data_IF_004459860301
#
_entry.id   IF_004459860301
#
_cell.length_a   1.000
_cell.length_b   1.000
_cell.length_c   1.000
_cell.angle_alpha   90.00
_cell.angle_beta   90.00
_cell.angle_gamma   90.00
#
_symmetry.space_group_name_H-M   'P 1'
#
loop_
_entity.id
_entity.type
_entity.pdbx_description
1 polymer ?
#
# COMPACT_ATOMS: atom_id res chain seq x y z
N UNK A 1 66.22 -75.50 2.48
CA UNK A 1 64.38 -74.77 2.84
C UNK A 1 64.16 -73.41 2.29
N UNK A 2 63.25 -73.17 1.17
CA UNK A 2 62.88 -72.12 0.95
C UNK A 2 61.59 -71.66 1.77
N UNK A 3 62.02 -70.71 2.14
CA UNK A 3 60.75 -69.71 2.88
C UNK A 3 59.88 -68.75 1.81
N UNK A 4 58.82 -69.26 1.61
CA UNK A 4 57.75 -68.37 0.87
C UNK A 4 57.31 -66.98 1.66
N UNK A 5 58.00 -66.16 1.68
CA UNK A 5 57.22 -64.93 2.36
C UNK A 5 55.67 -64.61 1.60
N UNK A 6 54.59 -64.75 2.66
CA UNK A 6 53.09 -64.66 2.58
C UNK A 6 53.17 -63.24 2.22
N UNK A 7 52.45 -61.87 1.72
CA UNK A 7 52.52 -60.73 1.89
C UNK A 7 51.02 -60.83 1.56
N UNK A 8 50.23 -59.96 2.60
CA UNK A 8 49.09 -59.81 2.81
C UNK A 8 48.70 -58.48 2.35
N UNK A 9 47.95 -57.78 1.77
CA UNK A 9 47.69 -56.71 1.15
C UNK A 9 46.54 -56.68 1.26
N UNK A 10 46.15 -55.72 2.66
CA UNK A 10 44.89 -55.56 3.26
C UNK A 10 43.92 -54.16 2.23
N UNK A 11 42.84 -55.21 1.45
CA UNK A 11 42.10 -53.56 0.93
C UNK A 11 41.47 -52.36 1.81
N UNK A 12 41.90 -51.09 1.42
CA UNK A 12 41.43 -50.30 1.35
C UNK A 12 39.66 -50.31 2.24
N UNK A 13 39.71 -50.34 3.65
CA UNK A 13 37.91 -50.58 4.20
C UNK A 13 37.56 -48.73 3.91
N UNK A 14 36.63 -49.06 2.62
CA UNK A 14 35.77 -47.70 2.02
C UNK A 14 34.52 -47.54 3.12
N UNK A 15 34.35 -46.42 3.70
CA UNK A 15 33.00 -46.18 4.43
C UNK A 15 31.84 -46.50 3.96
N UNK A 16 30.72 -47.10 4.33
CA UNK A 16 29.82 -47.36 3.61
C UNK A 16 28.79 -46.26 3.12
N UNK A 17 27.62 -46.16 2.28
CA UNK A 17 26.99 -44.98 1.55
C UNK A 17 25.87 -45.11 2.79
N UNK A 18 25.41 -44.24 3.03
CA UNK A 18 24.14 -43.74 3.84
C UNK A 18 23.23 -43.86 2.68
N UNK A 19 21.94 -44.27 3.12
CA UNK A 19 20.75 -44.76 2.40
C UNK A 19 19.20 -44.12 2.59
N UNK A 20 18.41 -43.37 1.66
CA UNK A 20 17.29 -42.53 1.67
C UNK A 20 17.64 -41.54 2.30
N UNK A 21 18.79 -41.03 1.91
CA UNK A 21 18.93 -39.27 2.10
C UNK A 21 17.83 -38.17 1.41
N UNK A 22 17.38 -37.48 2.13
CA UNK A 22 16.81 -36.14 1.99
C UNK A 22 17.40 -35.15 2.52
N UNK A 23 17.30 -33.82 1.94
CA UNK A 23 17.45 -32.57 2.32
C UNK A 23 16.50 -31.33 1.78
N UNK A 24 16.12 -30.84 2.86
CA UNK A 24 14.86 -29.48 2.22
C UNK A 24 15.68 -28.23 3.09
N UNK A 25 14.76 -27.52 2.57
CA UNK A 25 14.61 -26.20 3.03
C UNK A 25 13.24 -25.43 3.13
N UNK A 26 12.68 -25.06 4.56
CA UNK A 26 11.89 -23.88 4.75
C UNK A 26 11.66 -22.86 3.54
N UNK A 27 11.89 -21.78 3.37
CA UNK A 27 12.52 -21.15 2.35
C UNK A 27 13.67 -21.47 1.35
N UNK A 28 13.23 -21.23 -0.51
CA UNK A 28 14.45 -21.77 -1.01
C UNK A 28 14.75 -20.23 -1.79
N UNK A 29 14.22 -19.22 -1.24
CA UNK A 29 14.70 -17.88 -1.77
C UNK A 29 16.47 -17.68 -1.45
N UNK A 30 16.90 -17.73 -2.85
CA UNK A 30 18.33 -17.23 -2.65
C UNK A 30 18.78 -15.72 -1.21
N UNK A 31 19.83 -16.24 -0.49
CA UNK A 31 19.93 -15.41 0.66
C UNK A 31 18.79 -14.84 1.53
N UNK A 32 18.12 -15.84 2.03
CA UNK A 32 17.00 -15.82 2.65
C UNK A 32 17.34 -16.02 4.38
N UNK A 33 17.35 -15.57 5.31
CA UNK A 33 17.96 -15.72 6.69
C UNK A 33 16.62 -16.18 7.47
N UNK A 34 17.38 -17.22 9.12
CA UNK A 34 16.03 -17.41 9.64
C UNK A 34 15.45 -18.74 8.83
N UNK A 35 16.44 -19.22 8.06
CA UNK A 35 15.98 -20.84 7.45
C UNK A 35 16.20 -22.17 8.22
N UNK A 36 14.91 -23.02 7.96
CA UNK A 36 15.41 -24.48 8.60
C UNK A 36 16.04 -25.36 7.53
N UNK A 37 16.82 -26.18 7.66
CA UNK A 37 17.33 -27.24 7.07
C UNK A 37 17.04 -28.36 7.70
N UNK A 38 16.64 -29.15 6.89
CA UNK A 38 15.92 -30.30 7.12
C UNK A 38 16.90 -31.65 6.38
N UNK A 39 16.93 -32.46 7.18
CA UNK A 39 17.63 -33.70 7.03
C UNK A 39 17.32 -35.46 7.34
N UNK A 40 17.10 -36.26 7.03
CA UNK A 40 16.91 -37.27 6.73
C UNK A 40 17.64 -38.90 5.90
N UNK A 41 18.13 -39.17 7.03
CA UNK A 41 18.78 -40.76 6.37
C UNK A 41 18.92 -41.65 7.48
N UNK A 42 19.22 -43.23 6.34
CA UNK A 42 19.59 -43.98 7.08
C UNK A 42 20.90 -44.51 7.14
N UNK A 43 21.77 -44.93 8.52
CA UNK A 43 22.89 -45.33 8.94
C UNK A 43 23.11 -46.40 7.85
N UNK A 44 24.12 -47.09 7.67
CA UNK A 44 24.73 -48.56 6.98
C UNK A 44 25.53 -49.03 7.49
N UNK A 45 26.58 -48.46 8.23
CA UNK A 45 27.30 -49.45 9.31
C UNK A 45 26.90 -49.56 11.21
N UNK A 46 26.71 -50.18 11.74
CA UNK A 46 26.67 -49.94 13.28
C UNK A 46 27.75 -49.69 13.89
N UNK A 47 28.25 -48.09 14.19
CA UNK A 47 29.21 -47.62 14.45
C UNK A 47 28.70 -46.33 15.96
N UNK A 48 30.19 -46.47 16.90
CA UNK A 48 29.90 -44.96 17.70
C UNK A 48 30.04 -43.47 17.43
N UNK A 49 28.75 -43.38 16.95
CA UNK A 49 28.70 -41.55 16.11
C UNK A 49 29.19 -40.88 17.06
N UNK A 50 30.13 -39.91 17.09
CA UNK A 50 30.26 -38.27 17.97
C UNK A 50 29.36 -37.38 17.04
N UNK A 51 29.85 -37.75 15.94
CA UNK A 51 29.57 -36.15 15.11
C UNK A 51 28.83 -36.47 13.43
N UNK A 52 28.17 -35.73 12.82
CA UNK A 52 27.44 -35.71 11.89
C UNK A 52 27.78 -34.52 10.96
N UNK A 53 28.55 -34.24 10.04
CA UNK A 53 29.02 -33.41 9.16
C UNK A 53 27.97 -33.35 7.80
N UNK A 54 27.75 -31.61 7.51
CA UNK A 54 26.64 -31.73 6.18
C UNK A 54 27.53 -30.66 5.86
N UNK A 55 28.03 -31.09 4.48
CA UNK A 55 28.46 -30.27 3.58
C UNK A 55 27.77 -29.79 2.54
N UNK A 56 27.24 -28.09 2.69
CA UNK A 56 26.19 -28.04 1.74
C UNK A 56 27.47 -27.38 0.38
N UNK A 57 26.44 -27.69 -0.91
CA UNK A 57 26.91 -27.34 -2.14
C UNK A 57 27.03 -25.50 -2.32
N UNK A 58 28.06 -25.25 -3.07
CA UNK A 58 28.02 -24.28 -3.31
C UNK A 58 28.37 -22.72 -2.53
N UNK A 59 28.37 -21.65 -2.53
CA UNK A 59 28.83 -20.86 -2.04
C UNK A 59 27.77 -19.58 -0.99
N UNK A 60 28.18 -19.03 -0.04
CA UNK A 60 26.97 -18.00 0.48
C UNK A 60 26.30 -18.61 2.19
N UNK A 61 26.73 -19.49 2.19
CA UNK A 61 25.93 -20.44 3.50
C UNK A 61 26.07 -19.43 4.78
N UNK A 62 25.33 -18.92 5.39
CA UNK A 62 25.49 -17.90 6.40
C UNK A 62 24.85 -18.66 7.80
N UNK A 63 24.29 -17.88 8.79
CA UNK A 63 23.70 -17.88 9.75
C UNK A 63 24.56 -18.60 10.67
N UNK A 64 23.84 -18.95 12.13
CA UNK A 64 24.43 -19.33 13.27
C UNK A 64 23.41 -20.43 13.41
N UNK A 65 23.74 -21.82 13.01
CA UNK A 65 22.30 -23.23 13.51
C UNK A 65 22.15 -23.36 14.68
N UNK A 66 20.79 -23.01 15.10
CA UNK A 66 20.44 -24.11 16.14
C UNK A 66 19.33 -25.87 15.87
N UNK A 67 19.58 -26.40 16.98
CA UNK A 67 18.89 -27.79 17.07
C UNK A 67 17.11 -27.61 17.11
N UNK A 68 16.43 -27.72 16.31
CA UNK A 68 14.97 -27.61 16.42
C UNK A 68 14.07 -29.19 16.86
N UNK A 69 15.14 -30.25 16.00
CA UNK A 69 14.34 -31.31 16.19
C UNK A 69 15.86 -32.71 15.81
N UNK A 70 15.79 -33.73 16.74
CA UNK A 70 16.74 -34.57 16.43
C UNK A 70 15.51 -36.29 16.77
N UNK A 71 16.02 -36.79 15.85
CA UNK A 71 15.41 -38.39 15.62
C UNK A 71 16.69 -39.51 15.25
N UNK A 72 16.25 -40.25 15.93
CA UNK A 72 17.72 -41.65 15.86
C UNK A 72 18.93 -41.51 16.15
N UNK A 73 18.88 -39.83 16.91
CA UNK A 73 20.40 -39.69 17.33
C UNK A 73 20.46 -38.45 18.82
N UNK A 74 21.11 -38.71 19.72
CA UNK A 74 20.50 -38.44 20.82
C UNK A 74 20.81 -36.99 20.60
N UNK A 75 20.73 -35.97 22.26
CA UNK A 75 20.82 -34.53 21.99
C UNK A 75 22.38 -33.88 21.53
N UNK A 76 22.81 -32.86 21.45
CA UNK A 76 23.82 -32.63 21.01
C UNK A 76 23.89 -31.02 20.83
N UNK A 77 25.34 -30.39 19.88
CA UNK A 77 25.74 -29.22 19.68
C UNK A 77 25.50 -29.02 17.90
N UNK A 78 25.10 -27.91 17.91
CA UNK A 78 25.63 -27.72 16.33
C UNK A 78 26.45 -26.12 16.01
N UNK A 79 27.31 -26.55 15.15
CA UNK A 79 27.94 -25.24 14.92
C UNK A 79 28.48 -25.25 12.95
N UNK A 80 28.65 -24.39 12.44
CA UNK A 80 29.01 -23.61 11.24
C UNK A 80 30.31 -23.58 10.65
N UNK A 81 30.74 -24.24 9.97
CA UNK A 81 32.08 -22.90 9.40
C UNK A 81 32.00 -23.24 7.96
N UNK A 82 32.27 -22.31 7.42
CA UNK A 82 31.97 -22.00 5.72
C UNK A 82 30.44 -22.90 5.43
N UNK A 83 30.65 -23.49 4.05
CA UNK A 83 29.32 -24.42 4.15
C UNK A 83 29.53 -25.93 5.33
N UNK A 84 30.21 -26.26 5.65
CA UNK A 84 30.06 -27.43 6.62
C UNK A 84 29.37 -26.66 8.08
N UNK A 85 28.28 -27.72 8.14
CA UNK A 85 27.31 -27.65 9.24
C UNK A 85 27.60 -28.99 9.89
N UNK A 86 28.36 -28.95 11.78
CA UNK A 86 28.85 -30.03 12.00
C UNK A 86 27.93 -30.34 13.13
N UNK A 87 27.37 -31.44 13.52
CA UNK A 87 26.40 -31.72 14.65
C UNK A 87 27.13 -32.62 15.62
N UNK A 88 27.35 -32.32 17.13
CA UNK A 88 28.07 -32.82 17.95
C UNK A 88 27.57 -33.53 19.17
N UNK A 89 26.99 -34.93 18.79
CA UNK A 89 26.27 -35.60 19.81
C UNK A 89 26.99 -35.18 21.10
N UNK A 90 26.58 -35.12 22.44
CA UNK A 90 27.11 -35.07 23.75
C UNK A 90 27.91 -36.25 24.06
N UNK A 91 27.23 -37.26 24.10
CA UNK A 91 28.59 -38.24 24.29
C UNK A 91 28.35 -39.48 23.31
N UNK A 92 28.97 -39.97 22.52
CA UNK A 92 29.39 -40.93 21.54
C UNK A 92 28.04 -41.98 21.69
N UNK A 93 27.74 -42.53 20.66
CA UNK A 93 26.37 -43.28 21.18
C UNK A 93 26.34 -44.43 19.94
N UNK A 94 26.55 -46.06 20.36
CA UNK A 94 26.34 -46.41 19.14
C UNK A 94 25.48 -46.71 18.27
N UNK A 95 25.16 -46.18 17.79
CA UNK A 95 23.94 -46.92 16.35
C UNK A 95 24.32 -48.09 15.77
N UNK A 96 23.09 -48.98 15.42
CA UNK A 96 22.59 -50.01 14.27
C UNK A 96 23.03 -49.56 13.63
N UNK A 97 22.81 -50.22 12.47
CA UNK A 97 22.72 -50.29 10.75
C UNK A 97 20.99 -49.93 10.09
N UNK A 98 20.47 -49.16 9.66
CA UNK A 98 19.32 -49.07 8.97
C UNK A 98 18.99 -48.29 10.23
N UNK A 99 19.42 -47.76 11.07
CA UNK A 99 18.85 -46.96 11.98
C UNK A 99 18.42 -45.32 11.32
N UNK A 100 16.60 -44.78 11.06
CA UNK A 100 16.66 -43.63 10.34
C UNK A 100 17.16 -42.68 11.53
N UNK A 101 17.80 -41.29 10.97
CA UNK A 101 17.79 -40.31 11.62
C UNK A 101 17.73 -38.98 10.93
N UNK A 102 16.60 -38.54 11.66
CA UNK A 102 16.10 -37.10 11.30
C UNK A 102 16.48 -35.80 12.27
N UNK A 103 17.17 -34.96 11.08
CA UNK A 103 17.73 -33.39 12.04
C UNK A 103 17.76 -32.37 11.38
N UNK A 104 16.88 -31.53 12.02
CA UNK A 104 16.10 -30.36 11.79
C UNK A 104 17.13 -28.85 12.34
N UNK A 105 17.58 -28.19 11.36
CA UNK A 105 18.19 -26.84 12.15
C UNK A 105 17.59 -25.62 11.27
N UNK A 106 17.57 -24.65 12.23
CA UNK A 106 17.28 -23.55 12.28
C UNK A 106 18.27 -22.35 11.95
N UNK A 107 17.69 -20.95 12.09
CA UNK A 107 18.93 -20.31 11.98
C UNK A 107 19.97 -19.93 10.88
N UNK A 108 20.01 -20.51 9.12
CA UNK A 108 20.82 -20.73 8.64
C UNK A 108 20.13 -19.62 7.63
N UNK A 109 21.30 -19.45 6.71
CA UNK A 109 21.11 -18.36 5.49
C UNK A 109 20.89 -19.05 4.36
N UNK A 110 20.40 -18.94 3.51
CA UNK A 110 20.67 -19.52 2.26
C UNK A 110 21.78 -19.39 1.56
N UNK A 111 22.47 -20.05 0.39
CA UNK A 111 23.34 -19.62 -0.54
C UNK A 111 23.15 -18.38 -1.62
N UNK A 112 24.12 -18.76 -2.19
CA UNK A 112 24.53 -17.47 -3.22
C UNK A 112 25.31 -18.31 -4.41
N UNK A 113 24.93 -18.44 -5.44
CA UNK A 113 23.99 -17.40 -6.53
C UNK A 113 22.41 -18.31 -6.78
N UNK A 114 21.38 -17.99 -6.84
CA UNK A 114 20.37 -19.17 -7.33
C UNK A 114 21.39 -20.03 -8.31
N UNK A 115 20.09 -21.52 -8.40
CA UNK A 115 20.45 -22.76 -8.94
C UNK A 115 20.66 -23.82 -8.17
N UNK A 116 20.98 -24.95 -8.06
CA UNK A 116 20.76 -26.61 -7.71
C UNK A 116 21.60 -26.53 -6.53
N UNK A 117 21.29 -26.78 -5.62
CA UNK A 117 22.11 -27.17 -4.35
C UNK A 117 22.07 -28.92 -3.64
N UNK A 118 23.25 -29.43 -3.30
CA UNK A 118 22.91 -30.62 -2.56
C UNK A 118 23.64 -30.64 -1.16
N UNK A 119 23.51 -31.70 -0.35
CA UNK A 119 24.17 -31.47 0.70
C UNK A 119 25.14 -33.19 0.88
N UNK A 120 26.13 -32.98 1.15
CA UNK A 120 27.06 -34.17 1.71
C UNK A 120 27.07 -34.94 3.06
N UNK A 121 26.21 -36.21 3.46
CA UNK A 121 26.58 -35.85 4.95
C UNK A 121 27.75 -37.05 4.97
N UNK A 122 28.14 -37.13 5.88
CA UNK A 122 28.74 -38.23 7.11
C UNK A 122 28.80 -38.26 8.35
N UNK A 123 28.45 -40.02 9.10
CA UNK A 123 29.16 -39.94 9.93
C UNK A 123 30.41 -40.22 10.60
N UNK A 124 30.38 -39.68 11.86
CA UNK A 124 32.06 -40.42 12.49
C UNK A 124 32.17 -40.22 13.66
N UNK A 125 33.33 -41.05 14.30
CA UNK A 125 33.56 -41.04 15.69
C UNK A 125 34.53 -40.23 16.43
N UNK A 126 34.99 -40.63 17.73
CA UNK A 126 35.42 -39.09 18.46
C UNK A 126 37.31 -38.89 17.94
N UNK A 127 37.52 -39.63 17.27
CA UNK A 127 38.45 -39.58 16.09
C UNK A 127 38.19 -39.60 15.05
N UNK A 128 38.29 -38.82 14.04
CA UNK A 128 37.65 -38.50 12.66
C UNK A 128 37.68 -39.47 11.69
N UNK A 129 37.71 -40.78 11.93
CA UNK A 129 37.12 -41.58 11.36
C UNK A 129 35.53 -42.12 10.95
N UNK A 130 35.80 -41.75 9.70
CA UNK A 130 34.71 -42.24 8.82
C UNK A 130 33.44 -43.25 9.26
N UNK A 131 32.45 -43.48 9.48
CA UNK A 131 31.60 -44.37 9.78
C UNK A 131 31.11 -44.97 8.33
N UNK A 132 30.17 -44.03 7.75
CA UNK A 132 29.27 -44.27 6.76
C UNK A 132 29.47 -42.65 5.97
N UNK A 133 29.49 -43.04 4.94
CA UNK A 133 29.64 -41.47 3.86
C UNK A 133 31.36 -41.28 3.28
N UNK A 134 31.04 -39.97 2.98
CA UNK A 134 30.00 -39.17 2.04
C UNK A 134 29.44 -39.64 1.47
N UNK A 135 28.12 -39.12 1.66
CA UNK A 135 26.58 -39.10 0.60
C UNK A 135 26.25 -38.34 0.33
N UNK A 136 25.56 -37.56 -1.05
CA UNK A 136 25.09 -36.91 -1.84
C UNK A 136 23.74 -36.51 -1.31
N UNK A 137 23.12 -36.00 -0.97
CA UNK A 137 21.37 -36.02 -1.37
C UNK A 137 21.03 -35.35 -2.12
N UNK A 138 19.22 -35.61 -2.67
CA UNK A 138 18.97 -34.97 -3.67
C UNK A 138 18.98 -33.23 -3.71
N UNK A 139 19.06 -32.72 -4.65
CA UNK A 139 19.09 -31.26 -5.17
C UNK A 139 17.68 -30.74 -4.01
N UNK A 140 17.99 -29.55 -4.23
CA UNK A 140 17.18 -28.54 -3.53
C UNK A 140 17.36 -27.31 -4.57
N UNK A 141 16.74 -26.72 -4.80
CA UNK A 141 16.85 -25.40 -5.72
C UNK A 141 16.60 -23.79 -5.40
N UNK A 142 17.46 -23.11 -5.17
CA UNK A 142 17.56 -21.50 -4.50
C UNK A 142 16.94 -20.84 -5.92
N UNK A 143 15.73 -20.03 -5.63
CA UNK A 143 15.52 -19.26 -6.76
C UNK A 143 15.55 -17.29 -5.85
N UNK A 144 15.71 -16.67 -7.30
CA UNK A 144 16.18 -15.09 -6.98
C UNK A 144 14.85 -14.38 -7.16
N UNK A 145 13.41 -14.45 -6.86
CA UNK A 145 12.22 -13.83 -6.89
C UNK A 145 11.71 -12.89 -6.43
N UNK A 146 11.88 -11.82 -6.75
CA UNK A 146 11.02 -10.61 -6.38
C UNK A 146 11.10 -9.50 -7.12
N UNK A 147 9.97 -8.92 -7.30
CA UNK A 147 10.14 -7.58 -8.29
C UNK A 147 9.03 -6.48 -6.83
N UNK A 148 9.62 -5.25 -7.00
CA UNK A 148 9.17 -4.20 -6.09
C UNK A 148 8.42 -3.25 -7.20
N UNK A 149 7.24 -3.00 -6.98
CA UNK A 149 6.45 -2.14 -8.07
C UNK A 149 5.96 -1.46 -7.05
N UNK A 150 6.52 0.50 -7.63
CA UNK A 150 5.96 1.49 -7.24
C UNK A 150 4.76 2.00 -8.53
N UNK A 151 3.34 2.50 -7.43
CA UNK A 151 2.92 3.40 -8.18
C UNK A 151 2.50 4.48 -7.66
N UNK A 152 2.74 5.84 -8.74
CA UNK A 152 2.54 7.38 -8.02
C UNK A 152 1.36 8.01 -8.45
N UNK A 153 1.06 8.10 -8.20
CA UNK A 153 -0.79 8.62 -8.33
C UNK A 153 -0.52 10.13 -7.73
N UNK A 154 -0.80 11.27 -8.67
CA UNK A 154 -0.31 12.98 -8.41
C UNK A 154 -1.94 13.32 -7.97
N UNK A 155 -1.96 13.99 -7.33
CA UNK A 155 -3.18 14.83 -6.91
C UNK A 155 -3.64 16.11 -8.18
N UNK A 156 -4.97 15.94 -8.36
CA UNK A 156 -6.01 16.29 -9.60
C UNK A 156 -6.96 16.50 -8.76
N UNK A 157 -7.05 18.18 -9.91
CA UNK A 157 -8.57 18.94 -9.23
C UNK A 157 -8.84 19.98 -10.90
N UNK A 158 -9.82 19.48 -11.70
CA UNK A 158 -9.93 20.28 -12.30
C UNK A 158 -11.55 21.11 -11.87
N UNK A 159 -11.28 22.30 -12.04
CA UNK A 159 -12.60 23.60 -11.70
C UNK A 159 -12.70 23.75 -13.15
N UNK A 160 -13.96 24.31 -13.55
CA UNK A 160 -14.66 24.55 -14.36
C UNK A 160 -16.25 25.67 -14.24
N UNK A 161 -15.91 26.79 -14.70
CA UNK A 161 -17.74 27.25 -14.82
C UNK A 161 -17.65 27.52 -16.46
N UNK A 162 -19.34 27.75 -16.57
CA UNK A 162 -20.06 27.34 -18.10
C UNK A 162 -19.87 28.67 -18.39
N UNK A 163 -20.03 30.39 -17.64
CA UNK A 163 -20.47 31.19 -17.31
C UNK A 163 -19.80 32.06 -16.78
N UNK A 164 -18.58 32.80 -17.02
CA UNK A 164 -17.78 33.77 -16.33
C UNK A 164 -18.31 35.06 -16.29
N UNK A 165 -19.37 35.72 -17.34
CA UNK A 165 -19.70 37.33 -17.59
C UNK A 165 -21.59 37.33 -17.68
N UNK A 166 -22.40 37.43 -17.61
CA UNK A 166 -23.71 37.75 -17.77
C UNK A 166 -23.89 39.00 -17.08
N UNK A 167 -25.18 40.05 -18.51
CA UNK A 167 -25.96 40.75 -17.97
C UNK A 167 -27.37 40.44 -18.00
N UNK A 168 -27.51 41.20 -17.08
CA UNK A 168 -29.57 40.98 -17.17
C UNK A 168 -29.99 42.30 -17.61
N UNK A 169 -30.81 42.77 -18.41
CA UNK A 169 -31.66 44.01 -18.65
C UNK A 169 -32.45 44.25 -17.90
N UNK A 170 -32.71 44.70 -16.56
CA UNK A 170 -33.70 44.84 -16.08
C UNK A 170 -34.82 46.19 -16.33
N UNK A 171 -36.05 46.00 -16.14
CA UNK A 171 -37.11 46.92 -16.59
C UNK A 171 -38.35 47.24 -15.32
N UNK A 172 -38.34 47.80 -14.80
CA UNK A 172 -39.44 48.10 -12.93
C UNK A 172 -40.93 47.85 -13.88
N UNK A 173 -40.89 48.61 -14.94
CA UNK A 173 -42.11 48.44 -15.83
C UNK A 173 -42.60 47.46 -16.13
N UNK A 174 -41.82 46.20 -16.64
CA UNK A 174 -41.99 44.84 -17.15
C UNK A 174 -42.05 43.71 -15.79
N UNK A 175 -42.70 43.32 -15.88
CA UNK A 175 -42.80 42.41 -15.05
C UNK A 175 -41.88 41.00 -15.20
N UNK A 176 -41.59 40.32 -16.22
CA UNK A 176 -40.67 39.33 -16.93
C UNK A 176 -39.56 39.88 -16.62
N UNK A 177 -38.88 41.04 -16.73
CA UNK A 177 -37.75 41.96 -16.75
C UNK A 177 -37.46 42.53 -14.81
N UNK A 178 -38.19 43.11 -14.08
CA UNK A 178 -38.33 43.62 -12.72
C UNK A 178 -37.60 41.90 -12.32
N UNK A 179 -37.81 40.75 -12.19
CA UNK A 179 -37.41 39.43 -11.63
C UNK A 179 -36.85 38.94 -12.47
N UNK A 180 -35.31 38.48 -12.67
CA UNK A 180 -34.88 37.62 -13.39
C UNK A 180 -34.05 36.96 -12.67
N UNK A 181 -33.54 36.18 -13.17
CA UNK A 181 -32.21 34.82 -13.21
C UNK A 181 -31.07 34.41 -14.46
N UNK A 182 -30.51 34.27 -13.78
CA UNK A 182 -28.95 33.55 -14.52
C UNK A 182 -28.14 32.30 -13.98
N UNK A 183 -28.36 31.55 -14.33
CA UNK A 183 -27.79 29.81 -14.12
C UNK A 183 -26.01 30.03 -14.13
N UNK A 184 -25.12 29.77 -12.95
CA UNK A 184 -23.84 29.58 -14.12
C UNK A 184 -23.90 28.43 -13.09
N UNK A 185 -23.33 27.36 -14.09
CA UNK A 185 -22.77 26.04 -13.93
C UNK A 185 -21.42 25.61 -13.59
N UNK A 186 -20.93 25.24 -12.32
CA UNK A 186 -20.12 24.51 -12.00
C UNK A 186 -19.81 23.14 -12.14
N UNK A 187 -18.40 22.56 -12.32
CA UNK A 187 -18.16 21.30 -12.76
C UNK A 187 -16.82 21.16 -11.86
N UNK A 188 -16.79 20.25 -10.88
CA UNK A 188 -15.40 19.61 -10.07
C UNK A 188 -15.20 18.25 -10.19
N UNK A 189 -13.88 18.02 -10.60
CA UNK A 189 -13.69 16.82 -10.48
C UNK A 189 -12.12 16.52 -9.88
N UNK A 190 -12.10 15.62 -9.17
CA UNK A 190 -10.62 15.58 -7.93
C UNK A 190 -10.96 13.86 -7.51
N UNK A 191 -9.38 13.55 -7.40
CA UNK A 191 -8.88 12.19 -6.72
C UNK A 191 -8.48 12.58 -5.17
N UNK A 192 -8.97 13.69 -4.76
CA UNK A 192 -8.86 13.94 -3.55
C UNK A 192 -9.68 12.54 -2.28
N UNK A 193 -8.94 12.12 -1.49
CA UNK A 193 -9.58 10.54 -0.94
C UNK A 193 -10.30 11.28 0.17
N UNK A 194 -10.85 12.74 0.00
CA UNK A 194 -11.48 13.15 1.65
C UNK A 194 -12.22 14.35 0.78
N UNK A 195 -12.30 14.40 -0.49
CA UNK A 195 -13.50 14.95 -1.43
C UNK A 195 -13.12 16.74 -1.47
N UNK A 196 -13.94 17.89 -1.41
CA UNK A 196 -13.96 18.57 -1.76
C UNK A 196 -14.85 19.58 -0.49
N UNK A 197 -14.66 20.74 -0.73
CA UNK A 197 -15.59 22.06 -0.04
C UNK A 197 -15.31 23.29 -1.48
N UNK A 198 -17.19 23.49 -1.84
CA UNK A 198 -16.96 24.60 -2.84
C UNK A 198 -17.49 25.65 -1.90
N UNK A 199 -16.83 26.86 -1.82
CA UNK A 199 -17.14 28.36 -0.91
C UNK A 199 -18.05 29.45 -2.28
N UNK A 200 -18.56 30.41 -2.17
CA UNK A 200 -18.48 31.35 -3.12
C UNK A 200 -18.49 32.72 -2.32
N UNK A 201 -17.99 33.91 -2.39
CA UNK A 201 -17.74 35.29 -1.95
C UNK A 201 -18.38 36.50 -3.03
N UNK A 202 -18.66 37.31 -2.41
CA UNK A 202 -18.83 38.49 -3.04
C UNK A 202 -18.03 39.76 -2.10
N UNK A 203 -17.30 40.45 -2.46
CA UNK A 203 -16.72 41.82 -1.46
C UNK A 203 -17.59 42.71 -1.52
N UNK A 204 -18.74 42.60 -1.85
CA UNK A 204 -19.79 43.93 -1.75
C UNK A 204 -20.76 43.54 -0.75
N UNK A 205 -21.39 44.31 -0.59
CA UNK A 205 -22.87 44.27 0.15
C UNK A 205 -24.16 44.64 -0.61
N UNK A 206 -24.12 43.65 -1.54
CA UNK A 206 -25.20 43.80 -2.93
C UNK A 206 -24.70 44.28 -3.78
N UNK A 207 -25.57 44.58 -4.95
CA UNK A 207 -24.95 44.73 -6.38
C UNK A 207 -25.17 46.66 -6.00
N UNK A 208 -23.81 47.26 -6.49
CA UNK A 208 -23.08 48.60 -6.23
C UNK A 208 -23.63 49.12 -7.63
N UNK A 209 -23.95 50.31 -7.97
CA UNK A 209 -23.46 51.24 -9.23
C UNK A 209 -22.83 52.26 -9.16
N UNK A 210 -22.19 52.90 -10.00
CA UNK A 210 -20.77 53.80 -9.56
C UNK A 210 -22.28 55.12 -10.08
N UNK A 211 -22.91 55.24 -10.12
CA UNK A 211 -23.91 56.38 -10.13
C UNK A 211 -23.79 56.98 -8.63
N UNK A 212 -24.31 58.83 -8.93
CA UNK A 212 -24.29 59.34 -7.87
C UNK A 212 -25.03 59.09 -6.17
N UNK A 213 -24.41 58.93 -5.28
CA UNK A 213 -24.75 58.40 -3.98
C UNK A 213 -24.63 56.55 -4.05
N UNK A 214 -23.91 56.01 -4.46
CA UNK A 214 -23.76 54.80 -5.16
C UNK A 214 -24.80 53.99 -4.24
N UNK A 215 -25.97 54.11 -5.03
CA UNK A 215 -27.08 53.42 -4.73
C UNK A 215 -26.47 51.51 -5.51
N UNK A 216 -27.58 50.79 -4.03
CA UNK A 216 -27.34 49.42 -3.92
C UNK A 216 -28.33 48.96 -4.31
N UNK A 217 -28.43 47.58 -4.96
CA UNK A 217 -29.36 46.36 -4.86
C UNK A 217 -29.04 45.44 -3.43
N UNK A 218 -29.52 45.25 -2.38
CA UNK A 218 -29.03 45.16 -1.26
C UNK A 218 -29.61 43.10 -1.27
N UNK A 219 -28.57 42.73 -0.74
CA UNK A 219 -28.77 41.39 -1.05
C UNK A 219 -30.20 41.12 -0.08
N UNK A 220 -30.90 40.03 -0.50
CA UNK A 220 -31.95 39.61 -0.16
C UNK A 220 -31.67 38.50 1.73
N UNK A 221 -30.65 38.55 2.00
CA UNK A 221 -30.38 37.74 3.09
C UNK A 221 -28.72 38.38 3.85
N UNK A 222 -28.34 38.60 5.41
CA UNK A 222 -26.81 38.57 5.45
C UNK A 222 -26.00 37.04 5.43
N UNK A 223 -26.16 36.24 4.41
CA UNK A 223 -26.19 35.01 4.55
C UNK A 223 -26.50 33.86 4.05
N UNK A 224 -25.96 32.60 3.97
CA UNK A 224 -26.64 31.00 3.89
C UNK A 224 -28.24 31.09 4.94
N UNK A 225 -27.40 31.34 6.75
CA UNK A 225 -27.51 30.74 7.65
C UNK A 225 -29.30 31.65 8.16
N UNK A 226 -29.24 33.01 6.92
CA UNK A 226 -30.36 33.49 6.95
C UNK A 226 -31.42 33.38 5.87
N UNK A 227 -31.24 32.51 5.62
CA UNK A 227 -31.39 32.08 4.01
C UNK A 227 -33.08 32.45 4.01
N UNK A 228 -33.74 32.99 2.72
CA UNK A 228 -35.14 33.23 2.99
C UNK A 228 -35.86 32.73 2.02
N UNK A 229 -37.18 32.42 1.45
CA UNK A 229 -38.24 32.24 0.17
C UNK A 229 -37.64 33.54 -0.60
N UNK A 230 -37.35 33.23 -1.92
CA UNK A 230 -37.17 34.74 -2.53
C UNK A 230 -38.37 35.50 -2.30
N UNK A 231 -37.93 36.95 -2.04
CA UNK A 231 -39.11 38.09 -1.67
C UNK A 231 -39.51 38.80 -2.15
N UNK A 232 -40.27 40.05 -2.67
CA UNK A 232 -40.49 40.94 -3.56
C UNK A 232 -38.75 41.88 -3.93
N UNK A 233 -39.55 42.62 -4.72
CA UNK A 233 -38.09 43.71 -5.14
C UNK A 233 -37.96 44.53 -3.87
N UNK A 234 -36.88 45.81 -4.40
CA UNK A 234 -35.77 44.94 -4.55
C UNK A 234 -34.74 44.52 -4.00
N UNK A 235 -34.05 43.11 -4.38
CA UNK A 235 -33.24 42.19 -4.06
C UNK A 235 -32.27 41.52 -4.73
N UNK A 236 -31.05 41.19 -4.53
CA UNK A 236 -30.19 40.42 -5.22
C UNK A 236 -30.17 39.12 -3.92
N UNK A 237 -29.61 38.30 -4.80
CA UNK A 237 -29.32 36.50 -4.40
C UNK A 237 -29.08 35.46 -5.03
N UNK A 238 -28.72 34.25 -4.09
CA UNK A 238 -29.02 33.02 -5.00
C UNK A 238 -29.10 31.79 -4.35
N UNK A 239 -29.37 31.00 -5.29
CA UNK A 239 -29.85 30.06 -4.97
C UNK A 239 -29.12 28.44 -4.91
N UNK A 240 -28.81 27.16 -4.54
CA UNK A 240 -27.74 26.37 -4.96
C UNK A 240 -28.48 25.16 -5.51
N UNK A 241 -28.15 24.31 -6.41
CA UNK A 241 -28.35 23.14 -6.58
C UNK A 241 -27.35 22.35 -7.32
N UNK A 242 -27.51 20.74 -7.18
CA UNK A 242 -26.07 19.95 -7.43
C UNK A 242 -26.48 18.82 -7.30
N UNK A 243 -25.47 17.78 -8.83
CA UNK A 243 -25.69 16.92 -8.75
C UNK A 243 -24.36 16.07 -8.59
N UNK A 244 -24.14 14.72 -7.72
CA UNK A 244 -22.96 14.25 -7.10
C UNK A 244 -22.25 14.93 -5.93
N UNK A 245 -22.05 16.36 -5.47
CA UNK A 245 -21.97 17.11 -4.54
C UNK A 245 -23.24 17.07 -3.67
N UNK A 246 -22.88 16.88 -2.44
CA UNK A 246 -23.59 17.47 -1.22
C UNK A 246 -24.24 18.80 -1.18
N UNK A 247 -25.11 19.62 -1.32
CA UNK A 247 -25.50 20.96 -1.63
C UNK A 247 -26.28 21.17 0.41
N UNK A 248 -26.01 22.43 0.79
CA UNK A 248 -26.07 23.04 2.09
C UNK A 248 -27.57 22.89 2.19
N UNK A 249 -28.06 22.78 3.13
CA UNK A 249 -29.37 22.42 3.61
C UNK A 249 -30.40 24.09 3.67
N UNK A 250 -29.10 25.03 3.98
CA UNK A 250 -29.37 26.48 3.43
C UNK A 250 -30.39 26.68 2.52
N UNK A 251 -29.89 26.06 1.45
CA UNK A 251 -30.59 26.13 0.07
C UNK A 251 -32.17 25.38 -0.63
N UNK A 252 -32.64 24.25 0.59
CA UNK A 252 -33.37 23.49 0.63
C UNK A 252 -35.10 24.19 -0.18
N UNK A 253 -35.76 23.54 -0.19
CA UNK A 253 -36.72 24.11 -1.22
C UNK A 253 -36.83 25.53 -1.26
N UNK A 254 -35.26 25.90 -2.45
CA UNK A 254 -35.63 27.10 -3.03
C UNK A 254 -35.14 28.18 -2.99
N UNK A 255 -34.94 28.04 -1.12
CA UNK A 255 -34.43 29.61 -0.80
C UNK A 255 -33.61 30.09 -1.58
N UNK A 256 -33.38 31.96 -1.19
CA UNK A 256 -32.48 32.35 -1.82
C UNK A 256 -31.46 33.02 -0.25
N UNK A 257 -29.98 33.18 -0.52
CA UNK A 257 -29.26 33.77 0.53
C UNK A 257 -28.64 34.72 0.13
N UNK A 258 -28.03 36.07 0.45
CA UNK A 258 -27.38 36.85 -0.07
C UNK A 258 -25.73 36.45 0.38
N UNK A 259 -24.96 37.12 -0.52
CA UNK A 259 -23.33 36.72 -0.53
C UNK A 259 -22.61 37.33 1.00
N UNK A 260 -21.16 37.07 1.23
CA UNK A 260 -20.76 37.72 2.29
C UNK A 260 -19.29 37.36 1.48
N UNK A 261 -18.72 38.45 2.33
CA UNK A 261 -17.40 38.52 1.74
C UNK A 261 -16.61 37.77 2.46
N UNK A 262 -16.62 37.18 3.71
CA UNK A 262 -16.03 36.01 4.05
C UNK A 262 -15.96 34.83 3.55
N UNK A 263 -16.96 34.72 2.52
CA UNK A 263 -17.28 33.22 1.70
C UNK A 263 -17.98 32.33 2.27
N UNK A 264 -18.91 31.52 1.73
CA UNK A 264 -19.97 30.29 2.64
C UNK A 264 -19.25 29.11 1.94
N UNK A 265 -19.25 28.27 2.73
CA UNK A 265 -19.32 26.80 2.20
C UNK A 265 -20.88 26.27 1.86
N UNK A 266 -20.98 26.20 0.48
CA UNK A 266 -22.65 25.84 -0.21
C UNK A 266 -22.53 24.19 -0.92
N UNK A 267 -21.41 23.87 -1.33
CA UNK A 267 -21.23 22.77 -1.56
C UNK A 267 -20.22 21.74 -1.05
N UNK A 268 -20.60 20.50 -0.54
CA UNK A 268 -19.25 19.75 -0.39
C UNK A 268 -19.27 18.45 -1.16
N UNK A 269 -18.31 16.93 -1.00
CA UNK A 269 -17.97 15.70 -1.28
C UNK A 269 -16.62 15.29 -0.15
N UNK A 270 -17.39 13.88 0.27
CA UNK A 270 -16.55 13.73 1.07
C UNK A 270 -15.84 12.17 0.94
N UNK A 271 -15.37 12.52 -0.27
CA UNK A 271 -14.39 11.39 -1.02
C UNK A 271 -14.22 11.75 -2.68
N UNK A 272 -13.62 11.51 -3.54
CA UNK A 272 -13.23 11.65 -4.93
C UNK A 272 -14.35 11.55 -5.34
N UNK A 273 -13.81 12.57 -6.59
CA UNK A 273 -15.42 12.76 -7.59
C UNK A 273 -15.75 11.46 -8.59
N UNK A 274 -13.99 10.11 -8.68
CA UNK A 274 -14.15 9.08 -9.28
C UNK A 274 -14.25 9.83 -10.92
N UNK A 275 -14.58 9.04 -12.20
CA UNK A 275 -15.04 8.99 -13.63
C UNK A 275 -15.65 9.65 -13.92
N UNK A 276 -16.53 10.45 -12.92
CA UNK A 276 -18.17 11.47 -13.42
C UNK A 276 -17.15 12.82 -12.73
N UNK A 277 -17.32 13.77 -13.22
CA UNK A 277 -17.39 15.11 -12.31
C UNK A 277 -18.84 15.84 -11.66
N UNK A 278 -18.80 16.19 -10.55
CA UNK A 278 -20.09 16.66 -9.93
C UNK A 278 -19.96 18.10 -10.68
N UNK A 279 -21.67 18.14 -10.50
CA UNK A 279 -22.36 19.61 -11.04
C UNK A 279 -22.95 20.18 -9.83
N UNK A 280 -22.47 21.72 -9.73
CA UNK A 280 -23.32 22.52 -9.00
C UNK A 280 -23.61 23.72 -9.41
N UNK A 281 -25.15 24.14 -9.84
CA UNK A 281 -25.71 25.13 -10.39
C UNK A 281 -26.07 26.44 -9.68
N UNK A 282 -25.38 27.56 -9.71
CA UNK A 282 -25.71 28.64 -8.53
C UNK A 282 -26.62 29.73 -10.06
N UNK A 283 -27.92 29.74 -9.63
CA UNK A 283 -29.02 30.67 -9.91
C UNK A 283 -28.95 32.00 -9.23
N UNK A 284 -28.30 33.02 -9.56
CA UNK A 284 -27.97 34.44 -9.44
C UNK A 284 -29.56 35.03 -9.93
N UNK A 285 -30.01 36.03 -9.27
CA UNK A 285 -31.58 36.62 -9.28
C UNK A 285 -31.28 37.86 -8.51
N UNK A 286 -31.94 38.79 -9.07
CA UNK A 286 -32.18 40.23 -9.15
C UNK A 286 -33.34 40.76 -9.39
N UNK A 287 -33.85 41.12 -8.39
CA UNK A 287 -35.16 41.75 -8.44
C UNK A 287 -35.08 43.19 -7.79
N UNK A 288 -36.14 44.24 -8.93
CA UNK A 288 -36.28 45.77 -8.90
C UNK A 288 -37.25 46.10 -9.09
N UNK A 289 -37.72 47.20 -8.08
CA UNK A 289 -39.16 48.27 -8.30
C UNK A 289 -38.71 49.46 -9.38
N UNK A 290 -39.91 50.44 -8.78
CA UNK A 290 -39.13 52.36 -9.10
C UNK A 290 -38.66 52.39 -8.41
N UNK A 291 -38.73 51.71 -6.89
CA UNK A 291 -37.50 52.84 -5.86
C UNK A 291 -35.94 52.42 -5.97
N UNK A 292 -36.36 51.38 -7.16
CA UNK A 292 -34.45 51.09 -7.82
C UNK A 292 -34.10 52.30 -8.08
N UNK A 293 -32.59 52.71 -8.15
CA UNK A 293 -32.43 54.10 -8.73
C UNK A 293 -31.59 53.77 -10.36
N UNK A 294 -32.00 54.63 -11.17
CA UNK A 294 -31.65 54.07 -12.49
C UNK A 294 -29.95 54.08 -12.53
N UNK A 295 -28.80 53.27 -13.24
CA UNK A 295 -27.89 52.76 -13.67
C UNK A 295 -27.29 51.40 -13.42
N UNK A 296 -26.23 51.32 -14.00
CA UNK A 296 -25.42 49.95 -14.61
C UNK A 296 -25.21 49.39 -12.78
N UNK A 297 -25.35 48.46 -12.73
CA UNK A 297 -24.95 47.53 -11.34
C UNK A 297 -24.20 46.23 -11.73
N UNK A 298 -22.97 46.39 -11.07
CA UNK A 298 -22.03 45.59 -10.98
C UNK A 298 -21.85 44.70 -10.19
N UNK A 299 -21.00 43.20 -10.27
CA UNK A 299 -20.58 42.84 -8.77
C UNK A 299 -19.80 41.62 -9.68
N UNK A 300 -18.68 41.01 -8.60
CA UNK A 300 -17.65 39.98 -9.41
C UNK A 300 -17.74 38.74 -8.08
N UNK A 301 -18.50 37.70 -8.37
CA UNK A 301 -18.69 36.80 -7.54
C UNK A 301 -17.42 35.65 -7.64
N UNK A 302 -17.19 35.53 -6.84
CA UNK A 302 -15.44 34.45 -6.40
C UNK A 302 -16.23 32.98 -5.99
N UNK A 303 -15.82 32.20 -6.68
CA UNK A 303 -15.88 30.26 -6.51
C UNK A 303 -14.91 29.90 -6.38
N UNK A 304 -15.19 29.34 -5.23
CA UNK A 304 -13.50 28.66 -4.83
C UNK A 304 -13.80 27.12 -3.82
N UNK A 305 -12.78 26.00 -4.78
CA UNK A 305 -13.01 24.44 -4.89
C UNK A 305 -11.61 24.36 -4.15
N UNK A 306 -12.22 23.71 -2.48
CA UNK A 306 -10.86 23.55 -2.02
C UNK A 306 -10.92 21.55 -1.85
N UNK A 307 -9.81 21.13 -2.44
CA UNK A 307 -9.99 19.50 -2.42
C UNK A 307 -8.98 19.30 -1.62
N UNK A 308 -9.37 18.35 -0.77
CA UNK A 308 -8.85 17.17 0.70
C UNK A 308 -7.96 16.14 0.28
N UNK A 309 -6.84 15.97 -0.03
CA UNK A 309 -5.94 15.02 -0.18
C UNK A 309 -5.23 14.35 0.46
N UNK A 310 -5.50 14.35 2.18
CA UNK A 310 -4.82 13.57 3.33
C UNK A 310 -6.05 12.87 3.55
#
# INVERSE_FOLDING_TARGET
MAWTLFVWSVAPAHAAALTNLNWSVSNNQVAATGVTYSYSFKTATTGTIKTITFAVSGAGLGGTPAIVKNYGIPAGTVARSGQTITYTVTTAVSVAASVPIYIELSGLTNGTPAGGYTTSITTQTSVPATIDGPTTSNTVTLAANNTAVTVTLDKSLTFTLDTTAFTLAMDPSLPALADQSQSVGLTIQTNANSGYTLTVSDLAAGLQSAGTGNPVIADVSSGKATSVTWPGAPKFGYTVTGTGATVDAAFSASKYAGYVAAGEQIASRAGPTGGTADTVTIANRVAIDFTAATGDYTDTITYTVTPNFT
#
